data_IF_736373002766
#
_entry.id   IF_736373002766
#
_cell.length_a   1.000
_cell.length_b   1.000
_cell.length_c   1.000
_cell.angle_alpha   90.00
_cell.angle_beta   90.00
_cell.angle_gamma   90.00
#
_symmetry.space_group_name_H-M   'P 1'
#
loop_
_entity.id
_entity.type
_entity.pdbx_description
1 polymer ?
#
# COMPACT_ATOMS: atom_id res chain seq x y z
N UNK A 1 -8.19 3.26 -14.10
CA UNK A 1 -6.94 4.03 -13.60
C UNK A 1 -6.43 3.63 -12.30
N UNK A 2 -5.35 3.19 -12.03
CA UNK A 2 -4.62 2.61 -11.18
C UNK A 2 -3.94 3.54 -10.40
N UNK A 3 -4.16 3.66 -8.99
CA UNK A 3 -3.43 4.81 -8.67
C UNK A 3 -2.11 3.92 -7.17
N UNK A 4 -0.78 4.31 -7.38
CA UNK A 4 -0.04 3.28 -6.21
C UNK A 4 0.26 4.69 -5.64
N UNK A 5 -0.18 4.61 -4.04
CA UNK A 5 0.11 5.13 -3.04
C UNK A 5 1.23 4.51 -2.82
N UNK A 6 2.43 5.21 -2.47
CA UNK A 6 4.05 4.49 -1.16
C UNK A 6 3.07 5.08 0.55
N UNK A 7 2.87 3.65 0.70
CA UNK A 7 2.35 3.64 2.02
C UNK A 7 3.88 3.87 3.05
N UNK A 8 3.99 4.88 4.34
CA UNK A 8 5.03 4.77 4.87
C UNK A 8 5.34 3.46 5.91
N UNK A 9 3.74 3.36 6.66
CA UNK A 9 3.13 2.91 8.00
C UNK A 9 1.56 1.72 7.43
N UNK A 10 2.26 0.83 8.37
CA UNK A 10 0.54 -0.38 8.02
C UNK A 10 0.33 -0.70 9.75
N UNK A 11 -0.46 -1.22 9.78
CA UNK A 11 -1.13 -2.13 10.81
C UNK A 11 -0.84 -3.67 10.47
N UNK A 12 -0.37 -4.25 11.14
CA UNK A 12 -0.42 -5.84 11.14
C UNK A 12 -1.38 -6.47 11.53
N UNK A 13 -1.49 -8.07 12.06
CA UNK A 13 -2.52 -8.68 12.30
C UNK A 13 -2.51 -8.46 13.97
N UNK A 14 -1.79 -8.30 14.47
CA UNK A 14 -2.01 -7.87 16.19
C UNK A 14 -2.19 -6.37 16.21
N UNK A 15 -2.26 -5.43 15.40
CA UNK A 15 -2.46 -4.20 15.21
C UNK A 15 -1.19 -3.32 15.24
N UNK A 16 -0.30 -3.59 15.21
CA UNK A 16 0.93 -3.01 16.01
C UNK A 16 1.51 -1.93 13.98
N UNK A 17 2.41 -1.10 14.89
CA UNK A 17 2.43 -0.01 13.32
C UNK A 17 3.82 -0.74 12.67
N UNK A 18 3.91 -1.20 11.47
CA UNK A 18 5.13 -1.96 10.79
C UNK A 18 5.28 -0.93 10.13
N UNK A 19 6.70 -0.20 9.10
CA UNK A 19 7.04 0.29 8.03
C UNK A 19 8.18 -0.73 7.22
N UNK A 20 8.72 -0.56 6.21
CA UNK A 20 9.23 -1.55 4.90
C UNK A 20 10.77 -1.86 5.65
N UNK A 21 10.70 -1.22 6.74
CA UNK A 21 12.39 -1.62 7.39
C UNK A 21 12.19 -2.60 7.93
N UNK A 22 10.81 -2.70 8.80
CA UNK A 22 10.46 -3.91 10.17
C UNK A 22 10.95 -5.51 9.51
N UNK A 23 11.92 -6.15 10.39
CA UNK A 23 12.27 -7.40 10.18
C UNK A 23 10.95 -8.47 10.04
N UNK A 24 11.30 -9.33 9.47
CA UNK A 24 10.47 -10.41 8.91
C UNK A 24 9.31 -10.18 8.03
N UNK A 25 9.50 -9.11 7.55
CA UNK A 25 7.78 -9.22 7.09
C UNK A 25 8.70 -9.68 5.45
N UNK A 26 7.51 -10.23 4.97
CA UNK A 26 7.50 -10.93 3.80
C UNK A 26 6.73 -10.18 2.52
N UNK A 27 7.18 -10.54 0.83
CA UNK A 27 6.52 -10.30 0.04
C UNK A 27 5.23 -10.83 -0.04
N UNK A 28 3.86 -10.09 -0.23
CA UNK A 28 2.96 -10.73 -0.55
C UNK A 28 1.85 -10.88 1.01
N UNK A 29 2.74 -10.55 2.24
CA UNK A 29 2.33 -10.28 3.24
C UNK A 29 1.08 -9.11 2.73
N UNK A 30 -0.19 -9.66 3.80
CA UNK A 30 -1.01 -8.31 4.13
C UNK A 30 -1.11 -7.43 5.27
N UNK A 31 -1.40 -6.54 5.20
CA UNK A 31 -1.44 -5.39 6.41
C UNK A 31 -3.00 -4.77 5.71
N UNK A 32 -3.62 -3.48 7.00
CA UNK A 32 -4.37 -2.51 7.13
C UNK A 32 -3.79 -1.19 6.99
N UNK A 33 -4.35 -0.56 6.27
CA UNK A 33 -4.04 0.73 5.94
C UNK A 33 -4.66 1.59 7.55
N UNK A 34 -3.49 2.30 8.10
CA UNK A 34 -4.03 2.97 9.50
C UNK A 34 -5.47 4.09 9.21
N UNK A 35 -5.34 4.71 8.08
CA UNK A 35 -5.87 5.53 7.78
C UNK A 35 -7.34 5.04 7.37
N UNK A 36 -7.33 4.45 5.91
CA UNK A 36 -8.21 4.16 5.59
C UNK A 36 -9.35 2.69 5.79
N UNK A 37 -8.63 2.20 6.43
CA UNK A 37 -9.14 0.83 7.22
C UNK A 37 -8.76 -0.07 6.21
N UNK A 38 -8.57 0.05 4.51
CA UNK A 38 -8.02 -0.75 3.54
C UNK A 38 -7.23 -1.34 3.55
N UNK A 39 -7.53 -2.84 3.23
CA UNK A 39 -6.43 -4.20 3.13
C UNK A 39 -5.06 -3.09 2.09
N UNK A 40 -3.48 -3.54 2.69
CA UNK A 40 -2.09 -3.49 2.01
C UNK A 40 -1.81 -4.82 1.95
N UNK A 41 -1.04 -4.64 0.76
CA UNK A 41 -0.13 -5.20 0.38
C UNK A 41 1.14 -5.66 0.34
N UNK A 42 2.04 -5.66 1.13
CA UNK A 42 3.79 -5.33 0.55
C UNK A 42 4.35 -6.26 -0.53
N UNK A 43 4.64 -5.11 -1.02
CA UNK A 43 5.35 -6.02 -2.37
C UNK A 43 6.64 -5.51 -2.77
N UNK A 44 7.89 -5.77 -3.13
CA UNK A 44 8.84 -5.29 -3.70
C UNK A 44 8.88 -4.60 -5.22
N UNK A 45 9.13 -4.05 -5.56
CA UNK A 45 9.04 -3.61 -6.70
C UNK A 45 10.44 -4.25 -7.72
N UNK A 46 9.85 -4.32 -9.01
CA UNK A 46 10.94 -4.11 -9.91
C UNK A 46 13.11 -3.89 -9.96
N UNK A 47 12.32 -2.54 -8.79
CA UNK A 47 13.30 -1.82 -8.71
C UNK A 47 14.35 -2.27 -7.14
N UNK A 48 13.79 -3.66 -6.27
CA UNK A 48 14.08 -4.13 -5.21
C UNK A 48 13.52 -3.16 -3.96
N UNK A 49 13.04 -2.00 -4.11
CA UNK A 49 12.35 -1.19 -3.44
C UNK A 49 10.62 -1.55 -3.05
N UNK A 50 10.79 -1.80 -1.85
CA UNK A 50 9.41 -2.93 -0.55
C UNK A 50 8.34 -1.47 -0.31
N UNK A 51 7.31 -1.72 -0.82
CA UNK A 51 5.77 -0.90 -0.65
C UNK A 51 4.93 -1.50 -0.19
N UNK A 52 3.99 -0.90 0.59
CA UNK A 52 2.66 -1.06 0.68
C UNK A 52 2.21 -0.69 -0.06
N UNK A 53 1.14 -1.47 -0.98
CA UNK A 53 -0.06 -0.90 -1.87
C UNK A 53 -1.21 -1.54 -1.63
N UNK A 54 -2.55 -0.54 -1.89
CA UNK A 54 -3.29 -0.89 -1.80
C UNK A 54 -3.80 -2.11 -2.67
N UNK A 55 -4.73 -3.63 -1.66
CA UNK A 55 -5.18 -4.26 -2.77
C UNK A 55 -6.39 -3.52 -2.97
N UNK A 56 -6.65 -3.55 -4.64
CA UNK A 56 -8.02 -3.28 -5.72
C UNK A 56 -8.57 -4.57 -5.53
N UNK A 57 -9.27 -5.18 -4.77
CA UNK A 57 -9.88 -6.38 -5.02
C UNK A 57 -11.55 -6.23 -5.06
N UNK A 58 -11.88 -4.89 -5.18
CA UNK A 58 -13.35 -4.48 -4.77
C UNK A 58 -13.31 -3.00 -5.19
N UNK A 59 -14.45 -2.15 -5.68
CA UNK A 59 -14.97 -1.20 -5.97
C UNK A 59 -14.87 -0.15 -4.54
N UNK A 60 -15.32 -0.45 -3.67
CA UNK A 60 -15.01 0.42 -2.34
C UNK A 60 -13.36 0.40 -1.60
N UNK A 61 -12.68 -0.61 -2.04
CA UNK A 61 -11.34 -0.82 -2.19
C UNK A 61 -10.51 0.24 -2.72
N UNK A 62 -11.12 0.01 -4.16
CA UNK A 62 -10.72 1.28 -5.18
C UNK A 62 -11.30 2.85 -4.46
N UNK A 63 -12.00 2.67 -4.08
CA UNK A 63 -12.69 4.54 -4.00
C UNK A 63 -11.69 4.49 -2.46
N UNK A 64 -11.67 3.67 -1.39
CA UNK A 64 -10.72 4.09 -0.35
C UNK A 64 -8.97 4.18 -0.71
N UNK A 65 -9.05 3.31 -1.54
CA UNK A 65 -7.09 3.86 -2.00
C UNK A 65 -6.93 4.95 -2.58
N UNK A 66 -8.16 5.62 -3.49
CA UNK A 66 -8.02 6.69 -4.39
C UNK A 66 -8.45 7.93 -3.21
N UNK A 67 -8.69 7.98 -2.22
CA UNK A 67 -8.90 8.66 -0.94
C UNK A 67 -8.64 8.92 0.02
N UNK A 68 -7.48 7.58 -0.08
CA UNK A 68 -6.31 7.23 0.99
C UNK A 68 -5.58 8.95 0.87
N UNK A 69 -5.66 9.57 2.48
CA UNK A 69 -4.52 10.54 2.60
C UNK A 69 -3.69 10.21 2.60
N UNK A 70 -2.78 11.02 1.86
CA UNK A 70 -1.20 11.44 1.69
C UNK A 70 -0.09 12.07 2.85
N UNK A 71 0.59 10.94 3.52
CA UNK A 71 0.87 11.70 4.89
C UNK A 71 2.67 12.56 4.43
N UNK A 72 3.28 12.74 4.96
CA UNK A 72 4.29 13.67 4.91
C UNK A 72 5.29 12.60 4.66
N UNK A 73 5.89 12.74 3.70
CA UNK A 73 6.92 11.17 2.88
C UNK A 73 6.51 10.40 2.04
N UNK A 74 5.12 10.30 2.05
CA UNK A 74 4.50 9.70 0.54
C UNK A 74 4.41 10.05 -0.45
N UNK A 75 4.56 8.83 -1.43
CA UNK A 75 4.12 9.63 -3.05
C UNK A 75 2.51 8.90 -3.71
N UNK A 76 2.33 9.40 -3.94
CA UNK A 76 0.78 9.37 -4.76
C UNK A 76 1.33 9.46 -6.26
N UNK A 77 1.67 7.96 -7.23
CA UNK A 77 1.60 8.00 -8.46
C UNK A 77 0.03 7.93 -9.46
N UNK A 78 0.00 8.17 -10.23
CA UNK A 78 -1.11 8.10 -11.36
C UNK A 78 0.10 7.07 -12.36
N UNK A 79 -0.03 5.74 -11.83
CA UNK A 79 0.03 4.95 -12.64
C UNK A 79 -0.48 4.74 -14.19
N UNK A 80 0.45 5.20 -15.48
CA UNK A 80 -0.10 5.26 -17.21
C UNK A 80 -0.37 3.60 -16.72
N UNK A 81 -1.77 3.32 -17.04
CA UNK A 81 -2.25 2.01 -17.76
C UNK A 81 -1.18 1.19 -18.66
N UNK A 82 -0.96 -0.06 -18.10
CA UNK A 82 -0.04 -0.60 -18.91
C UNK A 82 -0.88 -0.64 -20.32
N UNK A 83 -0.09 0.10 -21.52
CA UNK A 83 0.05 -0.24 -22.96
C UNK A 83 -0.51 -1.55 -23.06
N UNK A 84 -1.60 -2.03 -23.67
CA UNK A 84 -1.67 -3.36 -24.15
C UNK A 84 -1.09 -3.30 -25.60
#
# INVERSE_FOLDING_TARGET
MLYQTTISHAANADGERVNIRTPGLRDGDLFLCEYCGSTLQLITDQGGIRRFIHTLHNNLATVKAVNCPQLPGERKRRMASPTV
#
